data_IF_304342802599
#
_entry.id   IF_304342802599
#
_cell.length_a   1.000
_cell.length_b   1.000
_cell.length_c   1.000
_cell.angle_alpha   90.00
_cell.angle_beta   90.00
_cell.angle_gamma   90.00
#
_symmetry.space_group_name_H-M   'P 1'
#
loop_
_entity.id
_entity.type
_entity.pdbx_description
1 polymer ?
#
# COMPACT_ATOMS: atom_id res chain seq x y z
N UNK A 1 -70.05 -0.06 1.16
CA UNK A 1 -68.94 -0.80 1.07
C UNK A 1 -68.58 -1.71 1.94
N UNK A 2 -68.24 -2.97 1.18
CA UNK A 2 -68.13 -4.29 1.52
C UNK A 2 -66.84 -4.13 3.30
N UNK A 3 -67.25 -4.51 4.27
CA UNK A 3 -66.37 -4.56 5.69
C UNK A 3 -65.43 -5.48 5.56
N UNK A 4 -65.67 -6.27 4.56
CA UNK A 4 -64.48 -7.10 4.23
C UNK A 4 -63.33 -6.66 3.02
N UNK A 5 -63.65 -5.81 2.30
CA UNK A 5 -63.10 -4.92 1.51
C UNK A 5 -61.83 -4.07 2.25
N UNK A 6 -62.52 -3.78 2.93
CA UNK A 6 -62.18 -2.55 4.27
C UNK A 6 -60.65 -3.44 5.04
N UNK A 7 -61.25 -4.16 5.29
CA UNK A 7 -60.18 -5.21 6.21
C UNK A 7 -59.21 -5.64 5.02
N UNK A 8 -58.89 -5.88 3.74
CA UNK A 8 -58.08 -6.18 2.87
C UNK A 8 -57.30 -5.11 2.39
N UNK A 9 -57.96 -3.79 2.34
CA UNK A 9 -56.92 -2.50 2.09
C UNK A 9 -56.11 -2.17 3.42
N UNK A 10 -56.53 -2.36 4.54
CA UNK A 10 -55.87 -2.26 5.96
C UNK A 10 -54.76 -3.48 6.22
N UNK A 11 -55.37 -4.62 5.55
CA UNK A 11 -53.87 -5.47 6.12
C UNK A 11 -52.94 -5.60 5.01
N UNK A 12 -53.17 -4.78 3.44
CA UNK A 12 -52.16 -4.64 2.62
C UNK A 12 -51.44 -3.22 3.22
N UNK A 13 -51.84 -2.25 3.74
CA UNK A 13 -51.65 -1.35 3.90
C UNK A 13 -50.24 -1.79 5.33
N UNK A 14 -50.84 -2.15 6.04
CA UNK A 14 -49.86 -2.75 7.05
C UNK A 14 -48.61 -3.74 6.66
N UNK A 15 -49.22 -4.71 5.68
CA UNK A 15 -47.42 -5.08 4.96
C UNK A 15 -46.93 -4.53 4.06
N UNK A 16 -47.45 -3.65 3.86
CA UNK A 16 -46.28 -2.25 3.01
C UNK A 16 -45.57 -1.17 4.00
N UNK A 17 -46.34 -1.49 5.00
CA UNK A 17 -45.28 -0.13 6.13
C UNK A 17 -44.31 -1.18 6.66
N UNK A 18 -44.68 -2.46 6.85
CA UNK A 18 -43.68 -3.38 7.62
C UNK A 18 -42.42 -3.40 6.47
N UNK A 19 -42.48 -3.45 4.92
CA UNK A 19 -40.98 -3.29 4.45
C UNK A 19 -40.43 -2.25 3.92
N UNK A 20 -41.05 -1.30 4.94
CA UNK A 20 -40.23 -0.16 4.48
C UNK A 20 -39.55 -0.22 6.52
N UNK A 21 -39.58 -1.23 6.44
CA UNK A 21 -38.55 -1.07 8.30
C UNK A 21 -36.84 -1.18 7.21
N UNK A 22 -36.93 -0.14 6.89
CA UNK A 22 -35.45 -0.30 5.80
C UNK A 22 -34.51 -0.83 6.42
N UNK A 23 -33.92 -1.88 5.74
CA UNK A 23 -32.32 -2.25 5.68
C UNK A 23 -31.59 -1.34 6.37
N UNK A 24 -31.16 -0.59 7.11
CA UNK A 24 -30.15 0.45 7.27
C UNK A 24 -29.23 -0.96 7.03
N UNK A 25 -28.71 -0.94 5.92
CA UNK A 25 -27.08 -1.55 5.44
C UNK A 25 -25.99 -0.98 6.14
N UNK A 26 -25.84 -1.57 7.79
CA UNK A 26 -24.46 -1.64 8.04
C UNK A 26 -23.68 -1.77 6.93
N UNK A 27 -22.99 -0.30 6.71
CA UNK A 27 -21.43 -0.46 5.75
C UNK A 27 -20.87 -1.38 6.64
N UNK A 28 -20.31 -2.34 5.81
CA UNK A 28 -19.10 -3.33 6.66
C UNK A 28 -18.41 -2.50 6.66
N UNK A 29 -17.94 -2.45 8.29
CA UNK A 29 -16.54 -1.20 8.87
C UNK A 29 -15.00 -2.40 8.48
N UNK A 30 -14.54 -2.38 7.27
CA UNK A 30 -13.61 -2.80 7.37
C UNK A 30 -12.33 -2.01 7.62
N UNK A 31 -11.95 -2.24 8.53
CA UNK A 31 -10.82 -1.80 9.60
C UNK A 31 -9.45 -2.73 9.76
N UNK A 32 -8.57 -2.06 9.67
CA UNK A 32 -7.22 -2.87 10.42
C UNK A 32 -7.07 -1.84 11.45
N UNK A 33 -7.14 -2.28 13.22
CA UNK A 33 -6.59 -1.34 13.98
C UNK A 33 -5.83 -2.45 14.75
N UNK A 34 -5.15 -1.41 15.81
CA UNK A 34 -4.27 -2.22 16.51
C UNK A 34 -4.14 -1.23 18.14
N UNK A 35 -3.62 -1.74 18.96
CA UNK A 35 -3.91 -1.10 20.56
C UNK A 35 -2.51 -0.83 21.03
N UNK A 36 -1.82 -0.40 20.13
CA UNK A 36 -0.19 0.02 20.37
C UNK A 36 1.02 0.76 19.20
N UNK A 37 1.54 1.34 19.00
CA UNK A 37 2.12 1.98 18.31
C UNK A 37 2.70 0.80 17.22
N UNK A 38 3.39 1.01 15.83
CA UNK A 38 3.78 0.18 15.25
C UNK A 38 5.49 0.50 15.69
N UNK A 39 6.31 -1.14 15.99
CA UNK A 39 7.91 -0.83 16.46
C UNK A 39 8.30 -1.19 15.56
N UNK A 40 8.12 -1.60 13.96
CA UNK A 40 8.66 -1.62 12.97
C UNK A 40 8.10 -1.53 11.96
N UNK A 41 9.21 -0.84 10.85
CA UNK A 41 7.69 -0.51 9.28
C UNK A 41 7.38 -1.40 8.81
N UNK A 42 7.02 -2.74 8.65
CA UNK A 42 6.14 -4.12 8.85
C UNK A 42 4.60 -3.75 9.52
N UNK A 43 4.94 -3.19 11.01
CA UNK A 43 3.30 -2.87 11.35
C UNK A 43 2.49 -1.78 11.04
N UNK A 44 3.06 -0.77 10.32
CA UNK A 44 2.88 0.57 10.13
C UNK A 44 1.79 0.10 9.12
N UNK A 45 1.09 1.61 8.88
CA UNK A 45 -0.56 1.33 8.64
C UNK A 45 0.18 2.35 7.05
N UNK A 46 -0.56 1.62 5.89
CA UNK A 46 -0.28 2.10 4.55
C UNK A 46 -1.33 3.07 3.98
N UNK A 47 -1.14 4.38 3.45
CA UNK A 47 -1.86 5.12 2.64
C UNK A 47 -1.56 5.83 1.49
N UNK A 48 -2.46 5.82 0.72
CA UNK A 48 -1.64 6.71 -0.65
C UNK A 48 -2.82 7.24 -1.48
N UNK A 49 -2.07 7.82 -2.41
CA UNK A 49 -3.12 8.54 -4.04
C UNK A 49 -2.95 7.74 -5.00
N UNK A 50 -2.25 6.52 -4.97
CA UNK A 50 -1.39 5.79 -6.29
C UNK A 50 -0.21 6.95 -6.68
N UNK A 51 0.03 8.18 -6.25
CA UNK A 51 1.36 8.53 -6.91
C UNK A 51 2.27 8.58 -5.34
N UNK A 52 1.60 9.39 -4.26
CA UNK A 52 2.21 9.62 -3.07
C UNK A 52 2.20 8.27 -2.33
N UNK A 53 2.73 7.82 -1.32
CA UNK A 53 2.17 7.00 -0.31
C UNK A 53 2.74 7.54 0.79
N UNK A 54 2.42 6.58 1.79
CA UNK A 54 2.83 7.53 3.36
C UNK A 54 2.66 5.69 4.32
N UNK A 55 3.79 5.58 5.08
CA UNK A 55 3.32 4.48 5.72
C UNK A 55 3.09 4.96 7.80
N UNK A 56 2.43 4.85 8.20
CA UNK A 56 1.68 6.10 9.92
C UNK A 56 2.61 4.69 10.59
N UNK A 57 3.00 5.40 11.23
CA UNK A 57 3.70 4.16 12.11
C UNK A 57 2.44 4.01 14.21
N UNK A 58 2.08 5.79 13.77
CA UNK A 58 1.14 5.83 15.40
C UNK A 58 1.99 6.31 16.41
N UNK A 59 3.33 6.65 16.28
CA UNK A 59 3.55 7.37 17.50
C UNK A 59 3.26 8.10 18.36
N UNK A 60 3.55 8.03 19.93
CA UNK A 60 2.84 9.06 20.96
C UNK A 60 3.17 9.95 21.19
N UNK A 61 4.87 10.28 21.37
CA UNK A 61 5.29 11.21 21.80
C UNK A 61 6.49 11.61 20.48
N UNK A 62 6.37 11.11 19.70
CA UNK A 62 7.29 11.34 18.01
C UNK A 62 6.24 10.04 17.17
N UNK A 63 5.63 10.61 16.52
CA UNK A 63 5.48 9.97 14.86
C UNK A 63 6.57 9.88 13.52
N UNK A 64 6.09 8.68 12.97
CA UNK A 64 7.60 8.52 12.22
C UNK A 64 6.50 8.32 10.95
N UNK A 65 6.42 9.06 9.83
CA UNK A 65 5.67 9.06 8.32
C UNK A 65 6.49 8.74 7.60
N UNK A 66 6.76 7.28 7.37
CA UNK A 66 7.93 7.39 6.17
C UNK A 66 7.15 7.53 4.44
N UNK A 67 7.78 8.35 3.70
CA UNK A 67 7.26 9.08 2.48
C UNK A 67 7.86 8.27 1.37
N UNK A 68 6.83 8.31 0.47
CA UNK A 68 7.18 7.75 -0.96
C UNK A 68 6.53 8.46 -2.23
N UNK A 69 7.17 8.40 -3.03
CA UNK A 69 6.80 8.94 -4.30
C UNK A 69 7.01 7.85 -5.45
N UNK A 70 5.93 7.18 -6.45
CA UNK A 70 6.19 6.51 -7.02
C UNK A 70 7.52 6.62 -8.18
N UNK A 71 7.55 8.13 -8.57
CA UNK A 71 8.56 8.28 -9.58
C UNK A 71 10.22 8.42 -9.29
N UNK A 72 10.37 8.68 -7.93
CA UNK A 72 11.51 8.59 -7.19
C UNK A 72 12.30 7.21 -7.21
N UNK A 73 13.43 7.00 -8.77
CA UNK A 73 14.26 6.25 -8.61
C UNK A 73 15.46 6.60 -8.27
N UNK A 74 16.75 5.94 -8.38
CA UNK A 74 17.61 6.37 -8.73
C UNK A 74 17.87 5.87 -10.07
N UNK A 75 19.18 5.92 -10.65
CA UNK A 75 19.66 5.36 -12.63
C UNK A 75 19.62 6.41 -13.40
N UNK A 76 18.88 6.34 -14.33
CA UNK A 76 18.52 7.65 -15.40
C UNK A 76 18.03 6.12 -17.18
N UNK A 77 18.05 7.46 -18.43
CA UNK A 77 18.25 6.80 -19.08
C UNK A 77 19.20 6.63 -19.66
N UNK A 78 19.21 5.30 -20.72
CA UNK A 78 20.09 4.68 -21.00
C UNK A 78 19.73 3.59 -21.93
N UNK A 79 20.37 3.79 -23.30
CA UNK A 79 20.27 3.27 -24.87
C UNK A 79 20.42 2.09 -24.47
N UNK A 80 19.79 0.93 -24.11
CA UNK A 80 20.38 -0.76 -23.69
C UNK A 80 20.00 -1.95 -24.83
N UNK A 81 19.53 -1.27 -26.26
CA UNK A 81 19.72 -2.01 -27.31
C UNK A 81 20.96 -2.79 -27.36
N UNK A 82 21.18 -3.74 -27.96
CA UNK A 82 22.41 -4.49 -28.73
C UNK A 82 21.90 -4.66 -30.19
N UNK A 83 22.33 -3.82 -31.15
CA UNK A 83 22.87 -3.85 -32.37
C UNK A 83 22.64 -5.23 -32.50
N UNK A 84 23.67 -6.13 -32.40
CA UNK A 84 24.06 -7.43 -32.74
C UNK A 84 23.14 -8.51 -32.43
N UNK A 85 22.26 -7.96 -31.40
CA UNK A 85 21.21 -9.11 -30.96
C UNK A 85 20.30 -9.85 -32.22
N UNK A 86 19.84 -8.92 -33.37
CA UNK A 86 18.47 -9.66 -34.05
C UNK A 86 19.55 -10.60 -35.03
N UNK A 87 21.01 -10.20 -35.64
CA UNK A 87 21.63 -11.03 -35.92
C UNK A 87 22.12 -12.31 -35.58
N UNK A 88 22.31 -12.76 -34.18
CA UNK A 88 22.37 -14.06 -34.11
C UNK A 88 21.32 -14.77 -33.38
N UNK A 89 19.99 -14.15 -33.50
CA UNK A 89 18.97 -14.61 -32.81
C UNK A 89 18.47 -15.85 -33.82
N UNK A 90 18.89 -16.13 -35.31
CA UNK A 90 18.42 -17.25 -36.30
C UNK A 90 18.95 -18.36 -35.55
N UNK A 91 20.47 -18.05 -35.34
CA UNK A 91 21.66 -19.16 -34.95
C UNK A 91 21.45 -19.42 -33.32
N UNK A 92 21.42 -18.73 -32.64
CA UNK A 92 20.92 -19.82 -31.49
C UNK A 92 19.33 -20.47 -31.14
N UNK A 93 18.59 -19.89 -32.11
CA UNK A 93 17.39 -20.73 -32.02
C UNK A 93 17.61 -21.77 -33.07
N UNK A 94 18.73 -22.07 -33.85
CA UNK A 94 19.18 -23.17 -34.38
C UNK A 94 19.76 -24.83 -33.76
N UNK A 95 20.92 -23.76 -32.93
CA UNK A 95 21.41 -24.66 -31.52
C UNK A 95 20.94 -25.16 -30.71
N UNK A 96 19.43 -24.28 -30.32
CA UNK A 96 18.27 -24.63 -29.55
C UNK A 96 18.04 -26.30 -29.95
N UNK A 97 17.14 -26.27 -31.55
CA UNK A 97 16.86 -26.70 -31.82
C UNK A 97 17.63 -28.39 -32.18
N UNK A 98 18.87 -28.10 -31.92
CA UNK A 98 19.40 -29.13 -32.10
C UNK A 98 19.95 -29.54 -31.03
N UNK A 99 19.59 -29.13 -29.71
CA UNK A 99 19.48 -29.46 -28.38
C UNK A 99 21.51 -28.71 -28.01
N UNK A 100 22.27 -27.96 -28.73
CA UNK A 100 23.24 -27.84 -27.93
C UNK A 100 23.48 -26.24 -27.35
N UNK A 101 22.40 -26.83 -25.79
CA UNK A 101 22.14 -25.69 -25.45
C UNK A 101 23.14 -24.92 -24.63
N UNK A 102 24.41 -25.66 -24.53
CA UNK A 102 25.39 -24.92 -24.27
C UNK A 102 26.11 -23.74 -24.61
N UNK A 103 26.32 -24.00 -26.28
CA UNK A 103 26.66 -23.33 -27.42
C UNK A 103 25.32 -22.02 -27.50
N UNK A 104 24.29 -22.40 -27.27
CA UNK A 104 22.98 -21.10 -27.58
C UNK A 104 23.37 -20.36 -26.36
N UNK A 105 23.76 -20.98 -25.03
CA UNK A 105 23.97 -20.15 -23.99
C UNK A 105 24.99 -19.25 -24.77
N UNK A 106 26.27 -19.64 -24.53
CA UNK A 106 27.45 -18.68 -24.78
C UNK A 106 27.11 -17.58 -25.98
N UNK A 107 27.06 -17.79 -26.65
CA UNK A 107 26.08 -17.13 -27.63
C UNK A 107 24.95 -15.95 -27.20
N UNK A 108 24.08 -16.19 -26.59
CA UNK A 108 22.84 -15.34 -26.18
C UNK A 108 23.62 -14.62 -25.42
N UNK A 109 24.98 -14.96 -24.09
CA UNK A 109 25.31 -14.12 -22.89
C UNK A 109 26.21 -13.17 -23.99
N UNK A 110 26.85 -13.57 -24.69
CA UNK A 110 27.98 -13.13 -25.18
C UNK A 110 26.83 -11.66 -26.29
N UNK A 111 25.97 -11.89 -27.45
CA UNK A 111 25.89 -11.15 -27.99
C UNK A 111 23.90 -10.71 -27.93
N UNK A 112 23.46 -11.70 -27.04
CA UNK A 112 21.96 -11.20 -26.84
C UNK A 112 21.78 -10.46 -25.54
N UNK A 113 22.79 -9.39 -25.01
CA UNK A 113 22.24 -9.14 -23.52
C UNK A 113 22.51 -7.50 -24.18
N UNK A 114 21.48 -6.96 -22.99
CA UNK A 114 21.35 -5.39 -22.96
C UNK A 114 22.53 -4.81 -22.92
N UNK A 115 22.86 -3.84 -23.60
CA UNK A 115 23.88 -2.79 -23.60
C UNK A 115 24.34 -1.73 -21.88
N UNK A 116 24.99 -0.84 -21.79
CA UNK A 116 25.59 -0.02 -20.85
C UNK A 116 25.33 -0.59 -19.08
N UNK A 117 25.70 0.29 -18.30
CA UNK A 117 25.67 0.33 -16.78
C UNK A 117 24.96 -0.94 -16.36
N UNK A 118 23.44 -0.44 -16.87
CA UNK A 118 22.46 -1.30 -16.18
C UNK A 118 22.10 -2.81 -16.46
N UNK A 119 22.79 -3.09 -17.38
CA UNK A 119 22.81 -4.90 -17.73
C UNK A 119 23.91 -5.70 -16.88
N UNK A 120 24.94 -4.63 -16.59
CA UNK A 120 25.88 -5.46 -16.10
C UNK A 120 26.68 -6.45 -16.83
N UNK A 121 26.46 -6.72 -18.35
CA UNK A 121 26.42 -7.19 -19.65
C UNK A 121 26.60 -8.80 -18.93
N UNK A 122 25.10 -8.98 -18.82
CA UNK A 122 24.92 -10.27 -17.90
C UNK A 122 25.79 -10.52 -16.53
N UNK A 123 25.46 -9.69 -15.69
CA UNK A 123 26.26 -9.15 -14.01
C UNK A 123 25.35 -8.32 -13.86
N UNK A 124 24.05 -8.41 -13.94
CA UNK A 124 23.04 -7.06 -13.41
C UNK A 124 22.79 -7.12 -12.59
N UNK A 125 22.43 -8.55 -11.89
CA UNK A 125 22.70 -8.55 -10.44
C UNK A 125 22.94 -8.05 -9.11
N UNK A 126 24.48 -8.05 -9.55
CA UNK A 126 25.60 -7.15 -8.64
C UNK A 126 25.66 -5.71 -9.25
N UNK A 127 25.06 -4.80 -9.61
CA UNK A 127 24.84 -3.70 -10.08
C UNK A 127 23.77 -3.04 -9.64
N UNK A 128 23.80 -1.54 -9.10
CA UNK A 128 22.91 -1.16 -8.61
C UNK A 128 22.43 -0.29 -9.10
N UNK A 129 22.18 -0.68 -10.47
CA UNK A 129 21.83 0.17 -11.31
C UNK A 129 19.65 0.77 -11.56
N UNK A 130 19.79 1.95 -10.24
CA UNK A 130 18.44 2.03 -10.53
C UNK A 130 17.31 1.21 -9.76
N UNK A 131 17.18 1.99 -8.82
CA UNK A 131 16.01 1.19 -7.40
C UNK A 131 15.15 2.41 -7.25
N UNK A 132 14.18 1.55 -7.04
CA UNK A 132 13.02 3.01 -5.99
C UNK A 132 13.76 3.50 -4.88
N UNK A 133 13.39 4.28 -4.55
CA UNK A 133 13.80 5.45 -3.35
C UNK A 133 12.92 5.73 -2.37
N UNK A 134 12.83 5.89 -1.26
CA UNK A 134 12.28 6.29 0.07
C UNK A 134 12.73 7.89 -0.20
N UNK A 135 11.39 8.41 -0.63
CA UNK A 135 11.72 10.04 -0.23
C UNK A 135 11.64 10.46 0.95
N UNK A 136 11.66 9.84 2.32
CA UNK A 136 12.18 10.54 3.60
C UNK A 136 11.24 10.03 4.33
N UNK A 137 11.45 10.44 5.94
CA UNK A 137 10.52 10.24 6.69
C UNK A 137 9.96 12.14 7.59
N UNK A 138 8.83 11.87 7.21
CA UNK A 138 8.90 13.08 8.27
C UNK A 138 8.35 12.61 9.62
N UNK A 139 8.86 13.30 10.59
CA UNK A 139 9.22 13.24 12.12
C UNK A 139 8.07 14.58 12.38
N UNK A 140 7.40 13.94 13.59
CA UNK A 140 6.33 15.14 14.59
C UNK A 140 6.31 14.50 16.01
N UNK A 141 6.88 15.82 16.53
CA UNK A 141 7.16 15.70 18.27
C UNK A 141 5.61 16.62 19.08
N UNK A 142 5.14 15.32 19.63
CA UNK A 142 4.06 15.98 20.58
C UNK A 142 4.36 16.34 21.82
N UNK A 143 4.46 17.83 22.24
CA UNK A 143 4.68 17.81 23.59
C UNK A 143 3.17 18.20 24.08
N UNK A 144 3.10 17.24 25.55
CA UNK A 144 1.84 16.95 26.20
C UNK A 144 2.13 17.60 27.46
N UNK A 145 3.29 18.67 27.36
CA UNK A 145 3.06 19.35 29.08
C UNK A 145 4.07 18.63 30.08
N UNK A 146 4.23 18.69 31.04
CA UNK A 146 5.71 18.24 32.30
C UNK A 146 4.62 17.43 32.85
N UNK A 147 5.15 16.04 32.71
CA UNK A 147 4.65 14.79 33.22
C UNK A 147 5.24 13.76 32.34
N UNK A 148 5.26 12.68 32.70
CA UNK A 148 5.69 11.46 32.15
C UNK A 148 4.11 11.03 31.16
N UNK A 149 4.48 11.20 29.89
CA UNK A 149 2.99 10.85 29.18
C UNK A 149 2.97 9.35 28.77
N UNK A 150 1.77 8.71 29.74
CA UNK A 150 1.38 7.41 29.55
C UNK A 150 0.08 7.62 28.85
N UNK A 151 -0.11 6.89 27.59
CA UNK A 151 -1.29 6.78 26.54
C UNK A 151 -2.30 6.08 27.53
N UNK A 152 -3.70 6.38 27.30
CA UNK A 152 -4.83 5.84 27.54
C UNK A 152 -5.76 5.75 27.12
N UNK A 153 -6.61 4.41 26.36
CA UNK A 153 -6.97 3.71 25.11
C UNK A 153 -6.31 4.19 23.61
N UNK A 154 -5.34 3.88 23.45
CA UNK A 154 -4.27 3.83 22.57
C UNK A 154 -4.86 3.48 21.32
N UNK A 155 -5.46 3.62 20.25
CA UNK A 155 -6.07 3.22 19.35
C UNK A 155 -5.32 3.53 17.77
N UNK A 156 -4.68 2.40 16.77
CA UNK A 156 -4.46 3.53 15.38
C UNK A 156 -5.49 2.45 14.72
N UNK A 157 -5.76 3.14 13.74
CA UNK A 157 -6.89 2.16 12.79
C UNK A 157 -6.33 2.52 11.08
N UNK A 158 -6.35 1.67 10.31
CA UNK A 158 -6.88 2.02 8.90
C UNK A 158 -7.92 1.41 8.30
N UNK A 159 -8.62 2.73 8.24
CA UNK A 159 -9.65 2.27 7.41
C UNK A 159 -10.44 2.10 6.03
N UNK A 160 -10.45 0.82 5.75
CA UNK A 160 -10.77 0.57 4.25
C UNK A 160 -11.90 1.29 3.48
N UNK A 161 -12.57 1.65 3.92
CA UNK A 161 -13.37 2.15 3.58
C UNK A 161 -13.94 3.80 2.75
N UNK A 162 -12.42 4.53 4.15
CA UNK A 162 -12.94 5.87 3.61
C UNK A 162 -11.10 6.12 2.78
N UNK A 163 -10.00 5.11 2.97
CA UNK A 163 -8.95 5.26 2.95
C UNK A 163 -8.04 6.66 4.11
N UNK A 164 -8.32 6.61 5.39
CA UNK A 164 -8.12 7.09 6.50
C UNK A 164 -7.16 6.11 7.37
N UNK A 165 -6.22 6.68 7.67
CA UNK A 165 -5.25 6.25 8.79
C UNK A 165 -5.49 7.23 9.98
N UNK A 166 -5.94 6.50 11.26
CA UNK A 166 -6.34 7.23 12.60
C UNK A 166 -5.20 6.84 13.71
N UNK A 167 -4.67 7.62 14.33
CA UNK A 167 -4.22 7.72 15.73
C UNK A 167 -4.91 8.41 16.69
N UNK A 168 -5.61 7.71 17.82
CA UNK A 168 -6.41 8.13 19.02
C UNK A 168 -5.79 7.76 20.40
N UNK A 169 -5.45 8.62 21.55
CA UNK A 169 -5.07 8.21 22.28
C UNK A 169 -5.73 9.31 23.44
N UNK A 170 -5.46 8.85 24.65
CA UNK A 170 -5.55 10.46 26.03
C UNK A 170 -4.65 10.53 26.60
N UNK A 171 -4.31 11.75 26.63
CA UNK A 171 -3.14 11.99 28.08
C UNK A 171 -3.68 12.07 29.17
N UNK A 172 -2.92 11.77 30.31
CA UNK A 172 -3.37 12.22 31.56
C UNK A 172 -2.92 13.38 32.16
N UNK A 173 -2.03 14.14 31.46
CA UNK A 173 -1.70 15.16 31.56
C UNK A 173 -2.84 16.33 31.39
N UNK A 174 -3.46 15.90 30.12
CA UNK A 174 -5.14 17.01 29.69
C UNK A 174 -5.92 16.95 30.81
N UNK A 175 -6.07 16.01 31.44
CA UNK A 175 -7.15 15.55 32.39
C UNK A 175 -7.28 16.37 33.54
N UNK A 176 -6.14 17.13 33.93
CA UNK A 176 -6.39 17.98 35.18
C UNK A 176 -6.68 19.45 34.55
N UNK A 177 -7.70 19.79 34.09
CA UNK A 177 -8.08 20.89 33.68
C UNK A 177 -9.26 21.30 33.61
N UNK A 178 -10.32 20.07 34.51
CA UNK A 178 -11.39 19.88 34.81
C UNK A 178 -11.79 19.79 36.28
N UNK A 179 -11.38 20.82 37.13
CA UNK A 179 -12.01 20.75 38.38
C UNK A 179 -12.26 22.66 38.60
#
# INVERSE_FOLDING_TARGET
>A
MNKSFLKILMAFGVCVIIHVAGSAQSSQIWKLWYRQPAAEWNEALPVGNGRLGAMVMGGVTEEQIVLNDITLWSGGRQDADSPEAAKYLPEIRRLLLEGKNKEAEDLTIKYFVCLGKGSGRAKGADLPYGSFQVLGTMSMKFDYGAGDMTPRNYRRELDLNNAVSNTVLKSTASDMSGA
#
